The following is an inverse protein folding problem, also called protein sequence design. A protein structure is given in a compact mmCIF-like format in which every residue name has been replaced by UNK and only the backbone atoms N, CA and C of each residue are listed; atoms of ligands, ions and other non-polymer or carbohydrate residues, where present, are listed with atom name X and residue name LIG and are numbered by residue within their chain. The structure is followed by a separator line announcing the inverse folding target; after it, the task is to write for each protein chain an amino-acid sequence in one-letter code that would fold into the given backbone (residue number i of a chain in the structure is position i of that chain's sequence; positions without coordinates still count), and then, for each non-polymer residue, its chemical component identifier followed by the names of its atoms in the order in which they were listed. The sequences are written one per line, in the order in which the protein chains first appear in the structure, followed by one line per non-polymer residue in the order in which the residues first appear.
data_IF_225947858725
#
_entry.id   IF_225947858725
#
_cell.length_a   1.000
_cell.length_b   1.000
_cell.length_c   1.000
_cell.angle_alpha   90.00
_cell.angle_beta   90.00
_cell.angle_gamma   90.00
#
_symmetry.space_group_name_H-M   'P 1'
#
loop_
_entity.id
_entity.type
_entity.pdbx_description
1 polymer ?
#
# COMPACT_ATOMS: atom_id res chain seq x y z
N UNK A 1 -6.63 0.64 2.73
CA UNK A 1 -7.96 0.80 3.53
C UNK A 1 -8.86 0.79 2.42
N UNK A 2 -10.16 0.92 2.75
CA UNK A 2 -11.34 0.49 1.35
C UNK A 2 -11.69 1.67 0.61
N UNK A 3 -11.39 3.00 0.85
CA UNK A 3 -11.54 4.02 -0.24
C UNK A 3 -11.54 3.98 -1.44
N UNK A 4 -10.58 3.69 -1.89
CA UNK A 4 -9.56 3.60 -2.99
C UNK A 4 -10.63 2.53 -4.33
N UNK A 5 -10.65 1.46 -3.75
CA UNK A 5 -10.88 0.22 -4.34
C UNK A 5 -12.75 0.89 -4.76
N UNK A 6 -13.10 1.27 -4.03
CA UNK A 6 -14.72 2.02 -3.87
C UNK A 6 -14.47 3.00 -5.17
N UNK A 7 -13.26 4.03 -5.25
CA UNK A 7 -13.24 4.48 -6.98
C UNK A 7 -13.11 4.26 -7.81
N UNK A 8 -12.21 3.18 -7.87
CA UNK A 8 -11.94 2.34 -9.33
C UNK A 8 -13.09 1.43 -9.16
N UNK A 9 -13.85 0.61 -8.34
CA UNK A 9 -14.90 0.21 -8.85
C UNK A 9 -15.94 1.12 -9.15
N UNK A 10 -16.41 2.11 -8.99
CA UNK A 10 -17.35 2.87 -9.58
C UNK A 10 -16.77 3.74 -10.71
N UNK A 11 -15.40 3.75 -11.19
CA UNK A 11 -14.93 4.57 -12.40
C UNK A 11 -15.71 3.00 -13.28
N UNK A 12 -15.66 1.89 -13.22
CA UNK A 12 -15.46 0.67 -13.86
C UNK A 12 -16.68 0.37 -14.46
N UNK A 13 -17.72 0.73 -12.81
CA UNK A 13 -18.97 0.61 -13.32
C UNK A 13 -19.73 1.50 -14.28
N UNK A 14 -19.11 3.02 -13.76
CA UNK A 14 -19.60 3.85 -14.89
C UNK A 14 -19.42 3.90 -16.39
N UNK A 15 -17.95 3.33 -16.68
CA UNK A 15 -17.91 3.52 -18.39
C UNK A 15 -18.61 1.87 -18.76
N UNK A 16 -18.77 1.13 -18.03
CA UNK A 16 -19.36 -0.06 -18.59
C UNK A 16 -20.91 0.28 -18.46
N UNK A 17 -21.56 1.32 -17.84
CA UNK A 17 -22.95 1.90 -17.55
C UNK A 17 -22.90 2.35 -18.89
N UNK A 18 -22.20 2.85 -19.65
CA UNK A 18 -22.27 3.83 -21.23
C UNK A 18 -21.40 3.06 -22.45
N UNK A 19 -21.87 1.31 -22.37
CA UNK A 19 -21.69 0.39 -23.22
C UNK A 19 -22.81 0.80 -24.22
N UNK A 20 -22.79 -0.31 -25.44
CA UNK A 20 -23.52 -0.20 -26.71
C UNK A 20 -24.63 -0.48 -26.23
N UNK A 21 -25.82 -0.20 -25.05
CA UNK A 21 -27.53 -0.57 -24.79
C UNK A 21 -27.96 0.52 -23.98
N UNK A 22 -28.11 1.90 -24.70
CA UNK A 22 -29.03 2.62 -23.89
C UNK A 22 -28.74 3.73 -22.53
N UNK A 23 -29.14 4.51 -22.19
CA UNK A 23 -28.49 5.85 -21.12
C UNK A 23 -29.91 4.86 -20.22
N UNK A 24 -29.03 3.81 -19.17
CA UNK A 24 -30.08 3.56 -17.64
C UNK A 24 -29.44 4.39 -17.02
N UNK A 25 -30.80 5.06 -16.34
CA UNK A 25 -31.31 5.58 -15.01
C UNK A 25 -29.52 5.38 -13.88
N UNK A 26 -29.22 4.08 -14.06
CA UNK A 26 -28.70 3.72 -12.92
C UNK A 26 -27.12 4.15 -13.53
N UNK A 27 -26.82 5.13 -14.64
CA UNK A 27 -25.36 6.19 -14.70
C UNK A 27 -25.54 7.87 -14.15
N UNK A 28 -27.09 8.01 -14.58
CA UNK A 28 -27.12 9.32 -13.89
C UNK A 28 -26.96 8.69 -11.84
N UNK A 29 -27.51 7.96 -11.19
CA UNK A 29 -26.83 7.52 -9.95
C UNK A 29 -25.77 7.11 -9.51
N UNK A 30 -24.84 6.69 -10.35
CA UNK A 30 -23.45 6.26 -10.17
C UNK A 30 -22.77 7.78 -10.13
N UNK A 31 -23.53 8.72 -10.75
CA UNK A 31 -22.54 10.21 -11.21
C UNK A 31 -22.94 11.02 -9.98
N UNK A 32 -24.00 10.49 -9.16
CA UNK A 32 -24.61 11.71 -8.06
C UNK A 32 -23.45 10.83 -6.90
N UNK A 33 -23.49 9.39 -6.80
CA UNK A 33 -22.43 8.51 -5.94
C UNK A 33 -20.97 9.14 -5.96
N UNK A 34 -21.01 9.30 -7.51
CA UNK A 34 -19.18 9.80 -7.10
C UNK A 34 -18.97 11.24 -6.68
N UNK A 35 -19.99 11.92 -7.35
CA UNK A 35 -19.95 12.95 -6.64
C UNK A 35 -20.00 13.50 -5.08
N UNK A 36 -20.89 13.02 -4.12
CA UNK A 36 -20.76 12.72 -3.04
C UNK A 36 -19.50 12.19 -2.57
N UNK A 37 -18.73 11.14 -2.90
CA UNK A 37 -17.23 10.75 -2.74
C UNK A 37 -16.63 11.20 -3.00
N UNK A 38 -16.31 12.30 -3.97
CA UNK A 38 -15.30 13.40 -4.58
C UNK A 38 -15.51 14.57 -3.57
N UNK A 39 -16.79 14.66 -3.25
CA UNK A 39 -16.94 15.69 -1.77
C UNK A 39 -16.47 15.64 -0.22
N UNK A 40 -16.66 13.94 -0.16
CA UNK A 40 -15.88 13.31 0.94
C UNK A 40 -14.52 13.68 0.92
N UNK A 41 -13.66 12.99 -0.44
CA UNK A 41 -12.44 13.72 -0.44
C UNK A 41 -11.43 14.93 -0.08
N UNK A 42 -12.21 15.79 -0.84
CA UNK A 42 -12.39 16.73 -1.01
C UNK A 42 -11.95 17.62 0.62
N UNK A 43 -13.04 17.54 1.51
CA UNK A 43 -13.47 17.74 2.78
C UNK A 43 -12.44 17.34 3.77
N UNK A 44 -11.72 15.88 3.21
CA UNK A 44 -10.79 15.25 4.35
C UNK A 44 -9.52 16.09 4.02
N UNK A 45 -8.99 15.97 2.48
CA UNK A 45 -8.31 17.17 2.41
C UNK A 45 -8.12 18.30 2.87
N UNK A 46 -9.19 19.19 2.84
CA UNK A 46 -9.43 20.45 3.65
C UNK A 46 -8.73 20.90 4.77
N UNK A 47 -8.89 20.00 5.96
CA UNK A 47 -8.35 19.57 7.17
C UNK A 47 -7.21 19.23 7.20
N UNK A 48 -6.33 18.63 6.41
CA UNK A 48 -5.17 17.88 6.72
C UNK A 48 -4.00 18.48 6.09
N UNK A 49 -3.46 19.49 7.11
CA UNK A 49 -2.34 20.38 6.95
C UNK A 49 -0.77 19.49 6.79
N UNK A 50 -1.07 18.20 7.77
CA UNK A 50 -0.01 17.21 7.35
C UNK A 50 -0.02 16.51 6.00
N UNK A 51 -0.83 16.84 5.74
CA UNK A 51 -0.74 15.53 4.36
C UNK A 51 -1.10 13.93 4.78
N UNK A 52 -1.50 13.57 5.87
CA UNK A 52 -1.79 12.60 6.44
C UNK A 52 -2.31 11.50 5.04
N UNK A 53 -3.79 12.24 4.68
CA UNK A 53 -4.45 11.70 4.21
C UNK A 53 -4.00 11.50 2.36
N UNK A 54 -3.63 12.45 1.66
CA UNK A 54 -2.82 12.28 0.81
C UNK A 54 -1.49 11.22 0.49
N UNK A 55 -1.05 10.54 2.00
CA UNK A 55 0.09 9.60 1.98
C UNK A 55 -0.34 8.76 2.20
N UNK A 56 -1.55 8.79 2.68
CA UNK A 56 -2.34 7.17 3.20
C UNK A 56 -3.02 6.84 1.84
N UNK A 57 -3.47 7.57 1.46
CA UNK A 57 -4.05 7.23 0.03
C UNK A 57 -2.91 6.55 -1.23
N UNK A 58 -1.85 6.79 -1.26
CA UNK A 58 -0.50 6.78 -1.96
C UNK A 58 0.13 5.42 -1.71
N UNK A 59 0.10 5.15 0.01
CA UNK A 59 0.10 3.52 -0.16
C UNK A 59 -0.81 2.55 -0.28
N UNK A 60 -1.30 2.92 -0.04
CA UNK A 60 -2.76 1.62 -0.61
C UNK A 60 -3.42 1.37 -1.90
N UNK A 61 -3.26 2.55 -2.91
CA UNK A 61 -3.23 2.30 -4.12
C UNK A 61 -1.72 2.18 -5.57
N UNK A 62 -1.39 1.33 -4.95
CA UNK A 62 -0.06 0.71 -5.77
C UNK A 62 0.12 0.93 -7.24
N UNK A 63 -1.15 1.12 -8.13
CA UNK A 63 -1.00 0.76 -9.55
C UNK A 63 -1.77 1.66 -10.57
N UNK A 64 -2.33 2.26 -9.89
CA UNK A 64 -3.08 3.27 -10.86
C UNK A 64 -3.51 4.67 -10.41
N UNK A 65 -3.12 5.01 -9.30
CA UNK A 65 -3.56 6.10 -8.28
C UNK A 65 -4.10 7.30 -9.69
N UNK A 66 -3.04 7.69 -10.36
CA UNK A 66 -3.12 9.19 -10.94
C UNK A 66 -3.93 9.23 -12.29
N UNK A 67 -4.33 8.14 -13.03
CA UNK A 67 -4.96 7.98 -14.22
C UNK A 67 -6.68 7.91 -13.37
N UNK A 68 -7.17 7.32 -11.95
CA UNK A 68 -7.82 7.29 -10.89
C UNK A 68 -8.34 8.87 -10.86
N UNK A 69 -7.64 9.69 -10.62
CA UNK A 69 -7.56 11.45 -10.31
C UNK A 69 -8.23 11.87 -11.74
N UNK A 70 -7.56 11.51 -12.95
CA UNK A 70 -8.12 12.54 -13.87
C UNK A 70 -9.38 11.43 -14.58
N UNK A 71 -9.53 10.00 -14.33
CA UNK A 71 -10.78 9.68 -15.20
C UNK A 71 -12.08 10.24 -14.30
N UNK A 72 -11.49 10.47 -12.56
CA UNK A 72 -13.12 11.16 -12.52
C UNK A 72 -13.17 12.21 -12.44
N UNK A 73 -12.31 13.19 -12.65
CA UNK A 73 -12.20 14.80 -13.13
C UNK A 73 -12.81 14.55 -14.44
N UNK A 74 -12.96 13.60 -15.70
CA UNK A 74 -13.57 13.53 -16.72
C UNK A 74 -14.79 13.72 -16.81
N UNK A 75 -15.40 12.49 -16.00
CA UNK A 75 -16.61 12.09 -15.80
C UNK A 75 -17.28 13.72 -15.04
N UNK A 76 -16.78 13.94 -14.18
CA UNK A 76 -17.87 15.07 -13.11
C UNK A 76 -17.16 16.49 -13.82
N UNK A 77 -16.48 16.67 -15.20
CA UNK A 77 -16.12 17.80 -15.65
C UNK A 77 -16.89 19.57 -15.03
N UNK A 78 -18.35 19.62 -14.78
CA UNK A 78 -18.96 20.50 -14.57
C UNK A 78 -19.08 20.91 -12.56
N UNK A 79 -18.72 19.87 -11.65
CA UNK A 79 -18.52 20.06 -10.10
C UNK A 79 -17.42 21.05 -9.83
N UNK A 80 -17.75 21.93 -9.18
CA UNK A 80 -17.56 22.49 -8.28
C UNK A 80 -15.81 22.04 -7.51
N UNK A 81 -16.37 20.83 -6.79
CA UNK A 81 -15.54 19.94 -6.25
C UNK A 81 -14.12 19.54 -7.38
N UNK A 82 -14.04 19.61 -8.27
CA UNK A 82 -12.92 18.68 -9.39
C UNK A 82 -11.80 19.72 -9.36
N UNK A 83 -11.80 20.81 -9.39
CA UNK A 83 -10.39 21.69 -9.17
C UNK A 83 -9.74 20.99 -7.88
N UNK A 84 -10.42 20.95 -6.69
CA UNK A 84 -9.69 20.86 -5.28
C UNK A 84 -9.40 19.45 -5.09
N UNK A 85 -10.62 18.40 -5.99
CA UNK A 85 -9.77 17.21 -6.08
C UNK A 85 -8.51 16.59 -7.07
N UNK A 86 -8.35 17.31 -7.96
CA UNK A 86 -7.47 17.59 -8.98
C UNK A 86 -6.32 17.22 -8.41
N UNK A 87 -6.06 18.80 -7.12
CA UNK A 87 -5.26 19.36 -6.48
C UNK A 87 -4.84 18.18 -5.13
N UNK A 88 -5.87 17.51 -4.59
CA UNK A 88 -5.72 16.22 -3.91
C UNK A 88 -4.85 15.52 -4.59
N UNK A 89 -5.06 14.70 -6.16
CA UNK A 89 -4.69 13.79 -6.79
C UNK A 89 -2.83 14.19 -7.11
N UNK A 90 -2.90 15.44 -7.16
CA UNK A 90 -1.50 15.92 -7.08
C UNK A 90 -0.36 15.80 -6.02
N UNK A 91 -1.22 16.12 -5.16
CA UNK A 91 -0.39 16.00 -3.50
C UNK A 91 -0.35 14.23 -3.56
N UNK A 92 -1.23 13.54 -3.57
CA UNK A 92 -1.09 12.12 -3.80
C UNK A 92 0.03 11.51 -4.49
N UNK A 93 0.06 12.31 -5.78
CA UNK A 93 1.43 11.87 -6.76
C UNK A 93 2.38 12.12 -6.17
N UNK A 94 2.83 13.19 -5.51
CA UNK A 94 4.03 13.79 -4.94
C UNK A 94 4.51 12.97 -3.42
N UNK A 95 3.22 12.53 -2.60
CA UNK A 95 3.30 11.22 -1.67
C UNK A 95 3.78 10.05 -2.28
N UNK A 96 3.86 9.66 -3.71
CA UNK A 96 3.95 8.68 -4.23
C UNK A 96 5.46 8.50 -4.73
N UNK A 97 6.04 9.80 -5.29
CA UNK A 97 7.29 9.90 -5.67
C UNK A 97 8.31 10.07 -4.43
N UNK A 98 7.81 11.00 -3.73
CA UNK A 98 7.81 11.02 -2.34
C UNK A 98 8.41 9.80 -1.69
N UNK A 99 7.61 8.82 -1.60
CA UNK A 99 7.99 7.21 -1.05
C UNK A 99 8.71 6.80 -2.15
N UNK A 100 8.56 7.05 -3.14
CA UNK A 100 9.24 6.17 -4.17
C UNK A 100 11.16 6.61 -4.16
N UNK A 101 11.25 7.93 -3.98
CA UNK A 101 12.62 8.30 -3.75
C UNK A 101 13.28 8.44 -2.59
N UNK A 102 12.28 7.88 -1.80
CA UNK A 102 12.68 7.82 -0.23
C UNK A 102 13.34 6.13 -0.43
N UNK A 103 12.45 5.62 -0.28
CA UNK A 103 12.79 4.08 -1.36
C UNK A 103 13.92 3.93 -2.00
N UNK A 104 14.22 4.83 -2.97
CA UNK A 104 15.08 4.53 -3.59
C UNK A 104 16.40 5.42 -3.18
N UNK A 105 16.84 6.39 -2.52
CA UNK A 105 17.71 7.25 -1.63
C UNK A 105 17.83 6.61 -0.59
N UNK A 106 17.07 5.50 0.22
CA UNK A 106 17.50 4.90 0.93
C UNK A 106 18.02 2.99 0.01
N UNK A 107 19.32 3.66 -0.63
CA UNK A 107 19.80 2.41 -1.27
C UNK A 107 19.49 0.99 -1.21
N UNK A 108 19.44 0.43 -2.21
CA UNK A 108 18.95 -0.96 -2.14
C UNK A 108 19.16 -1.64 -1.15
N UNK A 109 18.78 -2.35 -0.10
CA UNK A 109 18.76 -2.83 0.96
C UNK A 109 19.51 -4.50 0.31
N UNK A 110 20.65 -5.07 0.83
CA UNK A 110 20.31 -6.07 0.43
C UNK A 110 19.65 -7.45 0.52
N UNK A 111 19.40 -8.23 -0.52
CA UNK A 111 18.15 -9.03 -0.35
C UNK A 111 18.80 -9.78 0.71
N UNK A 112 19.35 -10.10 0.94
CA UNK A 112 20.44 -11.09 2.35
C UNK A 112 19.94 -10.37 4.12
N UNK A 113 19.61 -9.05 3.85
CA UNK A 113 19.18 -8.11 4.92
C UNK A 113 17.77 -8.52 5.07
N UNK A 114 16.78 -8.74 3.95
CA UNK A 114 15.21 -8.61 4.02
C UNK A 114 14.72 -9.64 4.50
N UNK A 115 13.34 -9.71 5.86
CA UNK A 115 12.54 -11.04 5.72
C UNK A 115 12.13 -11.43 4.82
N UNK A 116 12.10 -13.05 4.48
CA UNK A 116 11.43 -13.79 3.30
C UNK A 116 10.04 -13.84 3.51
N UNK A 117 9.28 -13.31 4.65
CA UNK A 117 8.26 -13.50 4.70
C UNK A 117 7.41 -11.89 4.49
N UNK A 118 7.95 -11.52 5.34
CA UNK A 118 7.48 -10.28 4.84
C UNK A 118 7.60 -8.81 4.64
N UNK A 119 9.55 -9.01 3.96
CA UNK A 119 10.52 -8.58 3.07
C UNK A 119 10.73 -7.17 3.47
N UNK A 120 10.85 -7.28 4.96
CA UNK A 120 11.55 -5.74 5.25
C UNK A 120 13.13 -6.42 5.96
N UNK A 121 13.32 -5.16 6.37
CA UNK A 121 14.46 -5.19 6.80
C UNK A 121 14.62 -5.97 8.72
N UNK A 122 15.21 -7.24 8.31
CA UNK A 122 15.42 -7.66 9.79
C UNK A 122 15.82 -6.72 10.53
N UNK A 123 15.17 -6.66 11.88
CA UNK A 123 15.85 -6.09 13.46
C UNK A 123 16.26 -7.18 14.28
N UNK A 124 16.13 -8.06 14.13
CA UNK A 124 16.43 -9.70 14.59
C UNK A 124 16.92 -10.72 14.60
N UNK A 125 17.38 -10.85 13.38
CA UNK A 125 17.67 -12.28 12.22
C UNK A 125 17.92 -13.71 12.95
N UNK A 126 17.28 -14.75 12.25
CA UNK A 126 17.50 -15.28 13.30
C UNK A 126 17.37 -16.44 12.18
N UNK A 127 18.71 -17.73 12.73
CA UNK A 127 17.80 -18.78 11.85
C UNK A 127 17.38 -20.55 12.48
N UNK A 128 16.69 -20.88 11.13
CA UNK A 128 15.66 -21.83 11.16
C UNK A 128 16.81 -23.54 10.78
N UNK A 129 16.27 -24.54 11.51
CA UNK A 129 17.07 -26.09 11.14
C UNK A 129 17.05 -25.89 9.87
N UNK A 130 16.07 -25.53 8.77
CA UNK A 130 15.74 -25.67 7.32
C UNK A 130 17.07 -24.11 6.44
N UNK A 131 18.12 -23.75 7.70
CA UNK A 131 18.95 -22.98 7.31
C UNK A 131 18.81 -21.96 6.60
N UNK A 132 16.90 -21.54 6.36
CA UNK A 132 16.04 -20.03 6.55
C UNK A 132 16.49 -18.56 7.54
N UNK A 133 16.95 -17.78 7.16
CA UNK A 133 17.17 -17.14 8.18
C UNK A 133 15.47 -15.98 8.29
N UNK A 134 14.96 -15.53 9.33
CA UNK A 134 13.91 -14.97 9.37
C UNK A 134 14.05 -14.25 10.61
N UNK A 135 13.18 -12.47 10.49
CA UNK A 135 13.28 -11.90 11.72
C UNK A 135 12.64 -12.91 12.58
N UNK A 136 13.09 -12.92 14.15
CA UNK A 136 12.47 -13.38 15.23
C UNK A 136 11.19 -13.20 15.65
N UNK A 137 10.73 -11.97 15.18
CA UNK A 137 8.96 -11.90 15.47
C UNK A 137 8.22 -12.42 14.62
N UNK A 138 8.98 -12.01 13.47
CA UNK A 138 8.02 -12.98 12.25
C UNK A 138 8.08 -14.41 12.55
N UNK A 139 8.76 -15.49 13.18
CA UNK A 139 8.82 -16.59 13.56
C UNK A 139 8.53 -16.88 14.53
N UNK A 140 8.52 -16.38 15.44
CA UNK A 140 7.81 -16.41 16.77
C UNK A 140 5.82 -16.22 16.22
N UNK A 141 5.77 -15.50 15.75
CA UNK A 141 3.85 -14.36 15.31
C UNK A 141 3.42 -16.41 14.79
N UNK A 142 4.29 -17.03 13.75
CA UNK A 142 4.04 -17.82 13.06
C UNK A 142 3.80 -19.38 14.32
N UNK A 143 4.97 -19.53 15.13
CA UNK A 143 4.78 -20.41 16.04
C UNK A 143 3.42 -20.44 17.23
N UNK A 144 2.98 -19.02 16.90
CA UNK A 144 1.18 -18.62 18.24
C UNK A 144 0.65 -20.17 17.24
N UNK A 145 0.50 -19.98 16.00
CA UNK A 145 -0.18 -20.47 15.39
C UNK A 145 -0.09 -21.89 15.01
N UNK A 146 1.07 -22.23 14.18
CA UNK A 146 1.47 -23.75 13.43
C UNK A 146 2.93 -23.87 14.09
N UNK A 147 3.38 -24.72 14.76
CA UNK A 147 4.49 -25.32 15.39
C UNK A 147 5.35 -26.10 13.91
N UNK A 148 5.50 -25.41 13.07
CA UNK A 148 5.97 -25.65 11.45
C UNK A 148 6.96 -24.36 11.45
N UNK A 149 7.58 -25.26 10.33
CA UNK A 149 8.80 -24.25 9.53
C UNK A 149 7.81 -23.83 8.71
N UNK A 150 7.64 -22.00 8.20
CA UNK A 150 7.05 -21.60 6.72
C UNK A 150 7.37 -22.17 5.61
N UNK A 151 8.53 -22.53 5.54
CA UNK A 151 9.39 -22.68 4.25
C UNK A 151 9.79 -24.23 3.79
N UNK A 152 9.25 -25.23 4.12
CA UNK A 152 9.01 -26.81 4.52
C UNK A 152 8.25 -27.85 5.32
N UNK A 153 7.63 -27.03 5.77
CA UNK A 153 6.35 -27.19 6.77
C UNK A 153 6.56 -28.80 7.88
N UNK A 154 8.08 -28.46 8.07
CA UNK A 154 8.61 -29.36 9.05
C UNK A 154 8.45 -28.68 10.76
N UNK A 155 8.19 -29.85 11.73
CA UNK A 155 8.42 -29.56 13.12
C UNK A 155 9.29 -27.92 13.36
N UNK A 156 8.99 -27.48 14.49
CA UNK A 156 10.03 -26.54 14.84
C UNK A 156 9.47 -25.94 15.94
N UNK A 157 10.37 -25.44 16.92
CA UNK A 157 10.10 -25.34 18.52
C UNK A 157 10.94 -24.07 18.34
N UNK A 158 10.57 -23.48 19.23
CA UNK A 158 10.99 -22.14 19.87
C UNK A 158 12.44 -22.14 20.10
N UNK A 159 12.95 -23.38 20.47
CA UNK A 159 14.20 -24.05 20.69
C UNK A 159 15.39 -24.22 20.16
N UNK A 160 14.57 -24.73 18.73
CA UNK A 160 15.59 -25.03 17.28
C UNK A 160 15.98 -23.14 17.00
N UNK A 161 15.48 -22.33 17.24
CA UNK A 161 15.54 -21.42 16.59
C UNK A 161 17.06 -20.44 17.16
N UNK A 162 18.28 -20.32 16.32
CA UNK A 162 19.05 -19.90 16.76
C UNK A 162 19.45 -18.14 16.18
N UNK A 163 20.38 -17.27 17.32
CA UNK A 163 20.56 -16.15 16.88
C UNK A 163 21.21 -15.94 15.65
N UNK A 164 21.29 -15.40 14.99
CA UNK A 164 22.61 -14.82 13.49
C UNK A 164 22.94 -13.28 13.80
N UNK A 165 23.96 -14.12 14.76
CA UNK A 165 24.62 -12.43 15.28
C UNK A 165 25.20 -12.11 14.22
N UNK A 166 25.95 -12.70 13.06
CA UNK A 166 26.94 -12.23 12.20
C UNK A 166 25.71 -11.22 11.37
N UNK A 167 24.83 -11.96 10.72
CA UNK A 167 24.41 -11.21 9.96
C UNK A 167 23.30 -10.03 10.37
N UNK A 168 22.88 -9.69 11.89
CA UNK A 168 22.60 -8.77 12.89
C UNK A 168 23.87 -7.72 12.73
N UNK A 169 24.79 -7.85 13.02
CA UNK A 169 25.85 -7.04 12.96
C UNK A 169 26.21 -6.31 11.68
N UNK A 170 26.09 -7.26 10.48
CA UNK A 170 26.20 -6.81 9.26
C UNK A 170 24.67 -5.58 8.43
N UNK A 171 23.64 -6.14 9.19
CA UNK A 171 22.43 -5.00 9.03
C UNK A 171 22.67 -3.74 9.91
N UNK A 172 23.56 -3.87 11.19
CA UNK A 172 23.42 -2.63 12.45
C UNK A 172 24.37 -1.69 11.57
N UNK A 173 25.62 -2.51 11.05
CA UNK A 173 26.36 -1.50 10.48
C UNK A 173 25.95 -0.76 8.55
N UNK A 174 24.91 -1.65 8.35
CA UNK A 174 24.30 -1.20 6.59
C UNK A 174 23.82 0.50 7.32
N UNK A 175 22.82 0.00 8.50
CA UNK A 175 21.85 1.24 9.19
C UNK A 175 22.23 1.91 9.90
N UNK A 176 23.85 2.23 10.14
CA UNK A 176 24.58 3.23 10.85
C UNK A 176 25.36 3.57 9.85
N UNK A 177 24.94 3.61 8.49
CA UNK A 177 26.12 4.11 7.59
C UNK A 177 25.02 5.47 6.84
#
# INVERSE_FOLDING_TARGET
MMLNYFLLHLVSLYVKSFGPRQPNEGGYHLKILLKEIVRIYVHLARGDKENIFPAAISKDSQSNCKQLFIDVAEILQEDCFVEEFIELGTRVNFATLNAIETEASLGEIPNDFLDPIEFKLMEDPVVLPSTKTVDRSVIQRHLLNYDTDPFNGLPLTQEMIIPNLELKAKIVKFTNS
#
